data_IF_349785526162
#
_entry.id   IF_349785526162
#
_cell.length_a   1.000
_cell.length_b   1.000
_cell.length_c   1.000
_cell.angle_alpha   90.00
_cell.angle_beta   90.00
_cell.angle_gamma   90.00
#
_symmetry.space_group_name_H-M   'P 1'
#
loop_
_entity.id
_entity.type
_entity.pdbx_description
1 polymer ?
#
# COMPACT_ATOMS: atom_id res chain seq x y z
N UNK A 1 -23.50 -8.99 -5.53
CA UNK A 1 -23.55 -7.93 -5.78
C UNK A 1 -25.24 -7.87 -4.64
N UNK A 2 -25.94 -8.39 -5.19
CA UNK A 2 -27.64 -8.73 -4.78
C UNK A 2 -27.43 -9.23 -3.31
N UNK A 3 -27.11 -10.04 -3.16
CA UNK A 3 -27.28 -11.03 -2.09
C UNK A 3 -26.58 -10.92 -0.53
N UNK A 4 -25.56 -9.59 -0.63
CA UNK A 4 -25.31 -8.72 0.15
C UNK A 4 -25.88 -8.13 1.16
N UNK A 5 -26.89 -7.52 0.55
CA UNK A 5 -27.81 -6.05 1.04
C UNK A 5 -28.89 -7.05 1.61
N UNK A 6 -29.14 -8.13 1.18
CA UNK A 6 -30.51 -8.62 1.70
C UNK A 6 -30.34 -9.54 3.10
N UNK A 7 -29.59 -8.59 4.44
CA UNK A 7 -29.71 -8.91 5.56
C UNK A 7 -31.14 -8.43 6.16
N UNK A 8 -32.38 -8.80 6.28
CA UNK A 8 -33.31 -8.27 7.49
C UNK A 8 -33.23 -7.15 8.29
N UNK A 9 -32.19 -6.49 8.47
CA UNK A 9 -31.80 -5.56 9.38
C UNK A 9 -31.37 -4.17 8.71
N UNK A 10 -31.04 -4.07 7.85
CA UNK A 10 -30.32 -2.88 6.74
C UNK A 10 -31.43 -2.20 5.94
N UNK A 11 -31.68 -0.55 6.19
CA UNK A 11 -32.84 0.17 5.65
C UNK A 11 -32.45 0.00 3.98
N UNK A 12 -33.42 0.14 3.74
CA UNK A 12 -33.62 0.33 1.88
C UNK A 12 -32.62 0.87 1.68
N UNK A 13 -32.61 2.44 1.83
CA UNK A 13 -31.73 3.44 1.61
C UNK A 13 -30.00 3.26 1.69
N UNK A 14 -29.95 2.25 2.58
CA UNK A 14 -28.47 2.13 2.70
C UNK A 14 -27.67 1.53 1.53
N UNK A 15 -28.75 0.84 0.78
CA UNK A 15 -28.18 0.60 -0.57
C UNK A 15 -27.56 1.47 -1.60
N UNK A 16 -28.52 2.07 -1.44
CA UNK A 16 -28.23 3.54 -2.07
C UNK A 16 -26.62 4.68 -2.49
N UNK A 17 -26.23 4.08 -0.88
CA UNK A 17 -25.26 4.70 -0.45
C UNK A 17 -24.26 4.06 -0.43
N UNK A 18 -23.88 2.57 0.22
CA UNK A 18 -23.23 1.52 0.57
C UNK A 18 -22.13 1.37 -1.03
N UNK A 19 -23.23 1.14 -1.81
CA UNK A 19 -22.94 0.67 -3.48
C UNK A 19 -22.27 1.44 -3.97
N UNK A 20 -22.42 2.28 -4.37
CA UNK A 20 -21.53 3.83 -4.65
C UNK A 20 -20.19 3.64 -4.00
N UNK A 21 -20.05 3.97 -2.96
CA UNK A 21 -18.95 4.14 -1.94
C UNK A 21 -18.57 2.26 -1.77
N UNK A 22 -18.76 1.55 -1.90
CA UNK A 22 -17.94 0.16 -2.15
C UNK A 22 -17.24 0.17 -3.62
N UNK A 23 -18.14 0.64 -4.70
CA UNK A 23 -17.36 0.45 -6.46
C UNK A 23 -16.46 1.62 -6.03
N UNK A 24 -16.42 2.75 -5.35
CA UNK A 24 -15.15 3.51 -5.48
C UNK A 24 -14.13 3.04 -4.96
N UNK A 25 -14.38 2.16 -4.09
CA UNK A 25 -13.03 1.48 -3.41
C UNK A 25 -12.96 0.52 -4.09
N UNK A 26 -13.48 -0.40 -4.71
CA UNK A 26 -12.93 -1.37 -5.50
C UNK A 26 -11.99 -0.77 -6.85
N UNK A 27 -12.47 0.18 -7.13
CA UNK A 27 -12.05 0.44 -8.85
C UNK A 27 -10.90 1.40 -8.27
N UNK A 28 -10.99 2.04 -7.15
CA UNK A 28 -9.56 2.64 -6.27
C UNK A 28 -8.62 1.44 -6.21
N UNK A 29 -8.91 0.10 -5.93
CA UNK A 29 -8.06 -0.56 -5.18
C UNK A 29 -7.37 -1.27 -6.87
N UNK A 30 -8.18 -1.33 -7.99
CA UNK A 30 -8.08 -2.00 -9.65
C UNK A 30 -7.11 -1.48 -9.75
N UNK A 31 -7.48 -0.07 -9.79
CA UNK A 31 -6.07 1.14 -10.18
C UNK A 31 -4.88 1.02 -9.73
N UNK A 32 -4.98 0.87 -8.51
CA UNK A 32 -3.89 1.14 -7.77
C UNK A 32 -2.77 0.19 -7.45
N UNK A 33 -3.47 -1.07 -7.74
CA UNK A 33 -2.32 -2.09 -7.55
C UNK A 33 -1.29 -2.27 -8.62
N UNK A 34 -1.50 -2.01 -10.39
CA UNK A 34 -0.65 -1.94 -11.51
C UNK A 34 0.13 -0.16 -11.04
N UNK A 35 -0.68 0.77 -10.07
CA UNK A 35 0.29 1.72 -10.19
C UNK A 35 1.14 1.47 -9.25
N UNK A 36 1.06 0.83 -8.10
CA UNK A 36 2.05 0.84 -7.34
C UNK A 36 3.46 -0.33 -7.85
N UNK A 37 2.70 -1.68 -8.26
CA UNK A 37 3.70 -2.49 -9.65
C UNK A 37 4.43 -2.00 -9.99
N UNK A 38 3.81 -0.72 -11.26
CA UNK A 38 4.62 0.07 -12.43
C UNK A 38 5.56 0.98 -11.74
N UNK A 39 5.43 1.41 -10.45
CA UNK A 39 6.43 2.23 -9.88
C UNK A 39 7.72 1.31 -9.18
N UNK A 40 7.26 0.23 -8.90
CA UNK A 40 8.30 -0.25 -8.37
C UNK A 40 9.22 -1.21 -9.40
N UNK A 41 8.59 -1.63 -10.51
CA UNK A 41 8.82 -1.93 -11.81
C UNK A 41 9.77 -0.99 -12.64
N UNK A 42 9.63 0.01 -12.61
CA UNK A 42 10.24 1.35 -13.07
C UNK A 42 11.57 1.51 -12.05
N UNK A 43 11.39 1.66 -11.04
CA UNK A 43 12.65 1.54 -9.93
C UNK A 43 13.55 0.43 -10.12
N UNK A 44 13.18 -0.80 -10.34
CA UNK A 44 14.36 -2.17 -10.28
C UNK A 44 15.15 -1.87 -12.25
N UNK A 45 14.14 -1.08 -13.15
CA UNK A 45 14.36 -1.40 -14.57
C UNK A 45 15.73 0.21 -14.17
N UNK A 46 15.41 1.30 -13.33
CA UNK A 46 16.12 2.74 -13.57
C UNK A 46 17.75 1.76 -12.26
N UNK A 47 17.57 0.92 -11.48
CA UNK A 47 18.69 0.60 -10.63
C UNK A 47 19.79 -0.35 -11.45
N UNK A 48 19.18 -0.92 -13.10
CA UNK A 48 20.04 -1.53 -13.82
C UNK A 48 20.32 -0.83 -15.16
N UNK A 49 19.68 0.23 -15.85
CA UNK A 49 19.55 0.57 -16.81
C UNK A 49 19.27 2.35 -16.37
N UNK A 50 20.07 3.14 -15.50
CA UNK A 50 20.05 4.32 -15.61
C UNK A 50 19.90 5.45 -16.86
N UNK A 51 20.36 4.98 -18.02
CA UNK A 51 19.92 5.71 -19.18
C UNK A 51 18.78 4.93 -20.12
N UNK A 52 17.84 4.27 -19.73
CA UNK A 52 16.78 4.17 -20.28
C UNK A 52 15.58 4.99 -20.24
N UNK A 53 15.13 5.15 -21.83
CA UNK A 53 14.40 6.20 -21.49
C UNK A 53 12.78 5.65 -21.53
N UNK A 54 12.54 4.50 -20.81
CA UNK A 54 11.42 3.99 -20.65
C UNK A 54 10.34 4.91 -19.48
N UNK A 55 9.59 5.07 -19.62
CA UNK A 55 8.28 6.54 -19.05
C UNK A 55 7.58 5.21 -18.27
N UNK A 56 7.23 5.86 -16.61
CA UNK A 56 6.49 5.38 -16.04
C UNK A 56 4.83 4.63 -16.64
N UNK A 57 4.46 5.34 -17.56
CA UNK A 57 2.76 4.98 -17.91
C UNK A 57 3.23 3.66 -18.16
N UNK A 58 4.67 3.66 -19.11
CA UNK A 58 4.87 2.00 -20.08
C UNK A 58 4.92 0.89 -18.74
N UNK A 59 5.71 0.97 -17.82
CA UNK A 59 5.56 0.11 -16.65
C UNK A 59 4.70 -0.33 -16.38
N UNK A 60 3.51 0.92 -15.67
CA UNK A 60 2.10 0.74 -15.47
C UNK A 60 1.18 -0.08 -16.18
N UNK A 61 1.57 -0.05 -17.82
CA UNK A 61 0.51 -0.29 -18.50
C UNK A 61 0.92 -2.28 -18.28
N UNK A 62 2.55 -2.07 -18.37
CA UNK A 62 2.75 -4.00 -18.22
C UNK A 62 1.92 -4.61 -16.98
N UNK A 63 2.15 -3.69 -15.84
CA UNK A 63 1.93 -3.89 -14.38
C UNK A 63 -0.07 -4.58 -14.40
N UNK A 64 -0.12 -3.75 -15.51
CA UNK A 64 -2.21 -3.78 -15.92
C UNK A 64 -2.29 -4.92 -16.37
N UNK A 65 -1.54 -4.98 -17.31
CA UNK A 65 -1.93 -6.48 -18.51
C UNK A 65 -1.87 -7.74 -17.42
N UNK A 66 -0.41 -7.25 -17.25
CA UNK A 66 -0.06 -8.62 -15.99
C UNK A 66 -1.56 -8.91 -14.83
N UNK A 67 -2.01 -8.25 -14.20
CA UNK A 67 -2.80 -8.05 -13.26
C UNK A 67 -4.17 -8.85 -13.74
N UNK A 68 -4.48 -8.14 -15.27
CA UNK A 68 -5.83 -8.49 -15.78
C UNK A 68 -5.38 -9.88 -16.10
N UNK A 69 -4.27 -10.24 -16.58
CA UNK A 69 -4.18 -11.84 -17.09
C UNK A 69 -4.58 -12.57 -16.10
N UNK A 70 -4.04 -12.63 -14.79
CA UNK A 70 -3.84 -13.32 -13.39
C UNK A 70 -4.92 -13.10 -13.06
N UNK A 71 -5.89 -12.10 -12.81
CA UNK A 71 -7.34 -11.95 -12.76
C UNK A 71 -8.03 -12.94 -13.86
N UNK A 72 -8.09 -13.27 -14.70
CA UNK A 72 -8.92 -14.71 -15.14
C UNK A 72 -8.54 -16.00 -15.27
N UNK A 73 -7.76 -16.05 -13.83
CA UNK A 73 -7.20 -17.66 -13.37
C UNK A 73 -8.13 -17.90 -12.14
N UNK A 74 -8.99 -18.71 -12.28
CA UNK A 74 -9.85 -19.20 -11.31
C UNK A 74 -9.41 -19.94 -10.16
N UNK A 75 -8.99 -19.82 -9.40
CA UNK A 75 -8.61 -20.54 -8.26
C UNK A 75 -9.11 -20.61 -6.80
N UNK A 76 -10.34 -20.81 -6.28
CA UNK A 76 -11.24 -20.19 -5.49
C UNK A 76 -10.03 -21.47 -4.37
N UNK A 77 -9.72 -22.16 -4.35
CA UNK A 77 -8.78 -22.90 -3.74
C UNK A 77 -7.66 -22.84 -2.87
N UNK A 78 -6.72 -21.75 -4.24
CA UNK A 78 -5.68 -21.46 -4.01
C UNK A 78 -5.68 -19.84 -2.94
N UNK A 79 -7.17 -19.46 -3.43
CA UNK A 79 -6.82 -18.10 -2.42
C UNK A 79 -7.11 -17.42 -1.29
N UNK A 80 -7.13 -18.55 -0.49
CA UNK A 80 -6.52 -18.40 0.86
C UNK A 80 -4.98 -18.47 0.98
N UNK A 81 -4.41 -19.33 0.15
CA UNK A 81 -3.51 -19.48 1.07
C UNK A 81 -2.72 -18.47 -0.31
N UNK A 82 -2.74 -17.80 -1.08
CA UNK A 82 -2.66 -16.76 -1.86
C UNK A 82 -2.84 -15.68 -1.09
N UNK A 83 -3.59 -15.02 -0.15
CA UNK A 83 -3.73 -14.15 0.41
C UNK A 83 -3.39 -13.71 2.03
N UNK A 84 -3.01 -15.62 2.38
CA UNK A 84 -1.96 -15.54 3.89
C UNK A 84 -0.38 -14.90 3.05
N UNK A 85 0.07 -15.92 1.70
CA UNK A 85 1.15 -15.15 1.20
C UNK A 85 2.09 -13.70 0.98
N UNK A 86 0.82 -13.07 0.78
CA UNK A 86 0.41 -11.41 0.32
C UNK A 86 0.50 -11.26 1.76
N UNK A 87 0.15 -11.17 2.63
CA UNK A 87 0.08 -10.82 4.16
C UNK A 87 1.30 -11.04 4.41
N UNK A 88 2.24 -12.16 4.54
CA UNK A 88 3.36 -12.26 4.87
C UNK A 88 4.58 -11.34 4.31
N UNK A 89 4.44 -11.16 2.73
CA UNK A 89 5.28 -10.48 1.83
C UNK A 89 4.88 -9.11 2.27
N UNK A 90 3.49 -8.65 2.55
CA UNK A 90 3.57 -7.35 2.81
C UNK A 90 4.10 -7.13 4.36
N UNK A 91 3.73 -8.21 5.37
CA UNK A 91 4.41 -7.79 6.59
C UNK A 91 6.20 -7.85 6.56
N UNK A 92 6.86 -8.59 5.79
CA UNK A 92 7.69 -8.73 6.02
C UNK A 92 8.74 -7.52 5.30
N UNK A 93 8.21 -7.08 3.88
CA UNK A 93 8.50 -5.82 3.50
C UNK A 93 8.16 -4.17 3.78
N UNK A 94 7.35 -4.19 4.90
CA UNK A 94 7.31 -3.12 5.70
C UNK A 94 8.34 -3.27 7.29
N UNK A 95 8.28 -4.51 7.54
CA UNK A 95 9.59 -4.98 8.71
C UNK A 95 10.98 -4.22 7.82
N UNK A 96 11.00 -4.56 6.88
CA UNK A 96 11.93 -4.18 6.15
C UNK A 96 12.46 -2.49 5.95
N UNK A 97 11.50 -1.85 5.53
CA UNK A 97 11.23 -0.74 5.67
C UNK A 97 11.52 0.07 6.95
N UNK A 98 10.76 -0.42 7.84
CA UNK A 98 11.39 0.06 9.59
C UNK A 98 12.30 -0.08 9.53
N UNK A 99 13.44 -1.25 9.19
CA UNK A 99 14.58 -0.95 9.59
C UNK A 99 15.42 -0.35 9.05
N UNK A 100 15.27 -0.25 7.63
CA UNK A 100 15.93 0.57 6.66
C UNK A 100 15.50 2.22 6.85
N UNK A 101 14.41 2.73 7.65
CA UNK A 101 14.73 3.95 8.14
C UNK A 101 15.28 3.68 9.72
N UNK A 102 15.47 3.28 10.28
CA UNK A 102 15.85 2.90 11.72
C UNK A 102 17.72 3.30 11.36
N UNK A 103 17.75 2.25 10.66
CA UNK A 103 19.60 2.08 9.87
C UNK A 103 19.86 3.37 9.16
N UNK A 104 19.38 3.80 8.54
CA UNK A 104 19.54 5.15 8.00
C UNK A 104 19.55 6.60 9.36
N UNK A 105 18.45 6.10 9.81
CA UNK A 105 18.25 6.68 11.13
C UNK A 105 19.46 7.47 11.99
N UNK A 106 20.58 6.07 12.29
CA UNK A 106 21.61 6.28 13.09
C UNK A 106 22.75 6.44 12.11
N UNK A 107 22.49 6.14 11.07
CA UNK A 107 23.57 6.44 9.97
C UNK A 107 24.88 7.42 10.19
N UNK A 108 26.23 7.66 10.31
CA UNK A 108 27.04 8.81 10.26
C UNK A 108 26.85 10.12 9.17
N UNK A 109 26.10 9.34 8.38
CA UNK A 109 25.62 10.09 6.75
C UNK A 109 23.85 10.48 6.84
N UNK A 110 23.20 10.56 8.29
CA UNK A 110 22.09 10.61 8.20
C UNK A 110 21.65 12.17 7.50
N UNK A 111 20.80 11.78 6.59
CA UNK A 111 19.92 12.92 6.21
C UNK A 111 19.38 13.92 6.65
N UNK A 112 19.85 15.06 6.52
CA UNK A 112 19.12 16.31 7.66
C UNK A 112 17.72 16.65 7.55
N UNK A 113 17.44 16.14 8.93
CA UNK A 113 16.27 16.28 9.31
C UNK A 113 15.53 17.55 10.21
N UNK A 114 14.27 17.59 9.20
CA UNK A 114 13.90 19.10 9.98
C UNK A 114 12.27 18.62 10.65
N UNK A 115 11.38 18.95 11.47
CA UNK A 115 10.33 18.59 11.80
C UNK A 115 9.16 20.07 12.04
N UNK A 116 9.95 20.76 11.51
CA UNK A 116 9.52 22.43 11.72
C UNK A 116 8.33 22.59 10.48
N UNK A 117 6.65 22.99 10.94
CA UNK A 117 5.69 22.92 10.13
C UNK A 117 6.06 23.63 9.14
N UNK A 118 6.07 23.26 7.64
CA UNK A 118 6.50 24.48 6.53
C UNK A 118 5.26 24.43 5.93
N UNK A 119 4.82 25.45 5.38
CA UNK A 119 3.71 26.05 4.66
C UNK A 119 3.08 27.46 5.19
N UNK A 120 2.17 27.84 4.28
CA UNK A 120 1.61 29.03 5.00
C UNK A 120 0.37 27.92 5.75
N UNK A 121 -0.53 28.85 6.40
CA UNK A 121 -1.84 27.95 6.93
C UNK A 121 -2.90 27.19 6.33
N UNK A 122 -2.90 28.20 4.89
CA UNK A 122 -3.61 27.38 3.75
C UNK A 122 -3.06 25.90 3.97
N UNK A 123 -1.86 25.68 3.16
CA UNK A 123 -1.15 24.48 3.08
C UNK A 123 -1.23 23.69 4.69
N UNK A 124 -1.13 23.99 5.42
CA UNK A 124 -1.49 23.13 6.90
C UNK A 124 -2.55 22.61 6.68
N UNK A 125 -3.93 23.63 6.81
CA UNK A 125 -5.04 23.10 6.15
C UNK A 125 -5.42 22.46 5.55
N UNK A 126 -5.25 21.94 3.93
CA UNK A 126 -5.01 21.56 3.27
C UNK A 126 -4.08 19.69 3.46
N UNK A 127 -2.97 20.01 4.15
CA UNK A 127 -2.16 18.75 5.12
C UNK A 127 -2.72 18.26 5.89
N UNK A 128 -3.77 18.50 6.38
CA UNK A 128 -4.50 17.78 7.69
C UNK A 128 -5.38 17.19 7.05
N UNK A 129 -5.87 17.71 5.54
CA UNK A 129 -7.21 17.15 5.18
C UNK A 129 -6.47 15.84 4.05
N UNK A 130 -5.21 16.14 3.46
CA UNK A 130 -4.84 15.20 2.88
C UNK A 130 -4.64 14.00 3.62
N UNK A 131 -3.95 13.90 4.91
CA UNK A 131 -3.65 13.21 6.25
C UNK A 131 -4.79 12.72 6.28
N UNK A 132 -5.57 13.28 6.66
CA UNK A 132 -7.47 12.64 6.87
C UNK A 132 -7.87 11.49 5.75
N UNK A 133 -7.64 12.08 4.79
CA UNK A 133 -7.99 11.20 3.41
C UNK A 133 -7.16 9.88 3.41
N UNK A 134 -6.03 10.33 3.81
CA UNK A 134 -4.98 9.26 3.39
C UNK A 134 -5.32 8.16 4.69
N UNK A 135 -5.85 8.80 5.61
CA UNK A 135 -6.07 7.71 7.04
C UNK A 135 -7.95 6.67 6.30
N UNK A 136 -8.37 7.73 6.03
CA UNK A 136 -9.91 7.27 5.99
C UNK A 136 -9.87 6.30 4.54
N UNK A 137 -8.60 6.06 3.16
CA UNK A 137 -9.08 5.50 2.52
C UNK A 137 -7.78 4.53 2.52
N UNK A 138 -6.81 4.09 3.61
CA UNK A 138 -5.80 3.19 3.82
C UNK A 138 -7.19 2.50 5.15
N UNK A 139 -7.70 2.75 6.20
CA UNK A 139 -8.68 1.75 6.52
C UNK A 139 -9.90 0.99 6.25
N UNK A 140 -10.47 2.45 5.14
CA UNK A 140 -11.81 2.10 4.63
C UNK A 140 -11.64 -0.12 3.55
N UNK A 141 -12.56 -0.71 3.64
CA UNK A 141 -13.09 -2.18 3.13
C UNK A 141 -14.16 -2.46 2.88
N UNK A 142 -13.86 -2.01 1.41
CA UNK A 142 -15.08 -2.80 0.57
C UNK A 142 -15.45 -4.20 0.55
N UNK A 143 -14.78 -5.22 1.95
CA UNK A 143 -15.46 -6.38 1.43
C UNK A 143 -15.84 -7.08 2.73
N UNK A 144 -16.24 -5.89 3.75
CA UNK A 144 -16.63 -6.88 5.35
C UNK A 144 -18.21 -7.03 4.98
N UNK A 145 -19.07 -6.78 4.28
CA UNK A 145 -20.56 -7.07 3.67
C UNK A 145 -20.34 -8.66 2.64
N UNK A 146 -19.60 -8.59 1.77
CA UNK A 146 -19.01 -10.11 1.41
C UNK A 146 -18.34 -11.12 2.92
N UNK A 147 -18.09 -11.13 3.02
CA UNK A 147 -17.53 -11.79 4.22
C UNK A 147 -18.44 -11.83 5.50
N UNK A 148 -19.48 -10.86 5.52
CA UNK A 148 -20.68 -11.16 6.21
C UNK A 148 -21.60 -12.62 5.74
N UNK A 149 -21.76 -12.00 4.91
CA UNK A 149 -22.41 -13.10 3.36
C UNK A 149 -22.10 -14.39 3.58
N UNK A 150 -20.80 -14.58 3.83
CA UNK A 150 -20.29 -16.10 3.90
C UNK A 150 -20.03 -17.00 4.74
N UNK A 151 -19.93 -16.15 6.12
CA UNK A 151 -19.31 -16.92 7.24
C UNK A 151 -20.61 -17.89 7.67
N UNK A 152 -20.77 -18.97 8.37
CA UNK A 152 -21.75 -19.42 9.06
C UNK A 152 -21.83 -18.63 10.45
N UNK A 153 -23.43 -18.55 10.50
CA UNK A 153 -23.87 -18.63 11.67
C UNK A 153 -23.33 -19.14 12.73
N UNK A 154 -23.32 -18.11 14.20
CA UNK A 154 -23.50 -17.03 14.25
C UNK A 154 -22.16 -15.94 13.84
N UNK A 155 -22.34 -15.38 12.95
CA UNK A 155 -21.11 -14.53 12.45
C UNK A 155 -20.71 -13.44 13.54
N UNK A 156 -21.10 -12.89 13.80
CA UNK A 156 -20.83 -11.63 14.99
C UNK A 156 -19.46 -12.16 15.91
N UNK A 157 -19.84 -13.37 16.87
CA UNK A 157 -18.22 -13.10 17.73
C UNK A 157 -17.35 -13.80 16.93
N UNK A 158 -17.06 -14.58 15.51
CA UNK A 158 -16.29 -14.70 14.99
C UNK A 158 -15.12 -14.02 13.96
N UNK A 159 -16.47 -13.33 13.01
CA UNK A 159 -15.91 -12.19 12.24
C UNK A 159 -15.36 -11.11 13.59
N UNK A 160 -15.91 -10.57 14.15
CA UNK A 160 -15.12 -9.55 15.09
C UNK A 160 -13.96 -10.02 15.30
N UNK A 161 -13.01 -11.03 15.97
CA UNK A 161 -12.29 -11.49 16.72
C UNK A 161 -11.60 -11.54 15.00
N UNK A 162 -11.60 -11.95 14.14
CA UNK A 162 -11.05 -11.91 12.86
C UNK A 162 -10.28 -10.24 12.50
N UNK A 163 -11.41 -9.39 12.39
CA UNK A 163 -11.56 -8.29 11.96
C UNK A 163 -10.72 -7.21 13.25
N UNK A 164 -10.91 -7.65 14.31
CA UNK A 164 -9.55 -7.19 15.56
C UNK A 164 -8.57 -7.71 15.17
N UNK A 165 -8.05 -8.76 14.71
CA UNK A 165 -6.20 -9.18 14.27
C UNK A 165 -6.17 -8.55 13.17
N UNK A 166 -6.90 -8.52 12.29
CA UNK A 166 -6.49 -7.79 10.62
C UNK A 166 -6.22 -6.40 11.38
N UNK A 167 -7.19 -5.49 11.69
CA UNK A 167 -6.81 -4.05 12.14
C UNK A 167 -5.63 -3.80 13.07
N UNK A 168 -5.64 -5.05 14.21
CA UNK A 168 -4.38 -4.89 14.74
C UNK A 168 -3.06 -4.88 14.03
N UNK A 169 -2.67 -5.66 13.20
CA UNK A 169 -1.71 -6.42 12.21
C UNK A 169 -1.62 -4.83 11.57
N UNK A 170 -2.64 -4.63 10.77
CA UNK A 170 -2.51 -2.82 9.74
C UNK A 170 -2.01 -1.68 10.67
N UNK A 171 -2.70 -1.84 11.91
CA UNK A 171 -2.28 -0.76 12.36
C UNK A 171 -0.49 -0.50 12.98
N UNK A 172 0.02 -2.13 13.37
CA UNK A 172 1.29 -2.03 13.78
C UNK A 172 1.91 -1.70 12.52
N UNK A 173 1.63 -2.81 11.43
CA UNK A 173 2.53 -2.43 9.92
C UNK A 173 2.70 -0.77 9.76
N UNK A 174 1.53 -0.15 9.76
CA UNK A 174 1.32 1.29 9.10
C UNK A 174 2.28 2.32 9.93
N UNK A 175 2.11 2.37 11.27
CA UNK A 175 2.13 3.08 12.04
C UNK A 175 4.04 2.91 12.59
N UNK A 176 4.49 1.78 12.47
CA UNK A 176 5.47 1.04 11.99
C UNK A 176 6.58 1.93 11.48
N UNK A 177 6.15 1.61 9.92
CA UNK A 177 6.82 2.38 8.83
C UNK A 177 6.67 3.46 8.84
N UNK A 178 5.40 4.55 9.08
CA UNK A 178 5.19 6.40 9.42
C UNK A 178 6.21 6.62 10.10
N UNK A 179 6.11 6.16 11.73
CA UNK A 179 6.81 6.84 12.50
C UNK A 179 8.68 6.16 12.33
N UNK A 180 8.76 5.73 11.85
CA UNK A 180 10.28 5.17 11.23
C UNK A 180 10.50 6.45 10.33
N UNK A 181 9.90 5.87 9.06
CA UNK A 181 10.04 6.74 8.11
C UNK A 181 10.31 8.46 8.44
N UNK A 182 9.11 8.68 9.50
CA UNK A 182 8.88 10.30 9.30
C UNK A 182 10.17 10.86 10.29
N UNK A 183 10.19 10.10 11.69
CA UNK A 183 11.74 9.58 12.46
C UNK A 183 13.16 9.96 11.39
N UNK A 184 13.15 9.01 10.40
CA UNK A 184 14.34 9.45 10.46
C UNK A 184 14.25 10.28 8.83
N UNK A 185 13.47 10.95 8.38
CA UNK A 185 13.68 11.66 6.83
C UNK A 185 12.72 12.83 7.36
N UNK A 186 12.58 13.20 8.56
CA UNK A 186 11.32 14.48 8.77
C UNK A 186 10.21 15.31 7.52
N UNK A 187 10.70 15.95 7.71
CA UNK A 187 9.48 16.87 6.18
C UNK A 187 9.87 16.94 4.86
N UNK A 188 11.60 16.02 4.71
CA UNK A 188 11.76 15.59 3.26
C UNK A 188 11.13 13.94 3.19
N UNK A 189 10.30 13.27 3.97
CA UNK A 189 9.94 12.77 3.73
C UNK A 189 8.91 12.65 2.46
N UNK A 190 8.75 11.94 1.62
CA UNK A 190 8.26 11.96 0.20
C UNK A 190 6.86 11.06 0.31
N UNK A 191 6.24 10.56 -0.63
CA UNK A 191 5.12 10.25 -0.90
C UNK A 191 5.04 8.60 -0.54
N UNK A 192 6.05 8.07 -0.72
CA UNK A 192 6.82 6.56 -0.61
C UNK A 192 7.57 6.45 0.20
N UNK A 193 7.67 5.44 0.86
CA UNK A 193 8.89 5.37 1.72
C UNK A 193 10.54 5.12 0.72
N UNK A 194 10.38 4.11 -0.04
CA UNK A 194 10.71 4.12 -0.88
C UNK A 194 11.84 5.32 -1.39
N UNK A 195 11.33 5.92 -1.78
CA UNK A 195 11.64 7.73 -2.37
C UNK A 195 12.11 7.94 -1.74
N UNK A 196 12.42 7.55 -0.35
CA UNK A 196 13.18 8.53 0.91
C UNK A 196 14.94 8.21 1.00
N UNK A 197 14.72 7.13 0.46
CA UNK A 197 15.99 6.50 0.68
C UNK A 197 17.06 6.59 -0.68
N UNK A 198 16.51 7.00 -1.79
CA UNK A 198 16.76 7.89 -3.23
C UNK A 198 17.65 9.12 -2.75
N UNK A 199 18.61 9.69 -2.83
CA UNK A 199 18.83 11.30 -3.02
C UNK A 199 19.55 11.30 -4.38
N UNK A 200 18.97 11.94 -5.30
CA UNK A 200 19.44 12.48 -6.12
C UNK A 200 20.15 13.94 -5.94
N UNK A 201 21.85 13.43 -6.31
CA UNK A 201 22.99 14.52 -5.93
C UNK A 201 22.87 15.41 -7.10
N UNK A 202 22.84 16.61 -6.69
CA UNK A 202 22.84 18.23 -7.51
C UNK A 202 23.83 17.99 -8.77
N UNK A 203 24.63 16.90 -9.14
CA UNK A 203 25.96 16.20 -10.01
C UNK A 203 24.83 14.81 -10.58
N UNK A 204 23.59 14.98 -10.55
CA UNK A 204 22.77 14.11 -11.26
C UNK A 204 23.21 12.88 -10.94
N UNK A 205 23.94 12.35 -9.80
CA UNK A 205 24.45 10.74 -9.55
C UNK A 205 23.32 10.61 -8.40
N UNK A 206 22.92 8.91 -8.52
CA UNK A 206 22.13 8.39 -7.77
C UNK A 206 22.32 8.09 -6.37
N UNK A 207 22.63 8.78 -5.47
CA UNK A 207 23.35 7.97 -3.95
C UNK A 207 22.07 7.78 -3.42
N UNK A 208 22.09 6.43 -3.04
CA UNK A 208 21.23 5.46 -2.64
C UNK A 208 21.51 4.96 -0.85
N UNK A 209 20.80 5.37 -0.05
CA UNK A 209 21.23 5.08 1.59
C UNK A 209 21.07 3.92 1.88
N UNK A 210 20.90 3.03 0.59
CA UNK A 210 20.42 1.64 1.24
C UNK A 210 21.60 0.70 0.23
N UNK A 211 21.71 -0.54 0.30
CA UNK A 211 22.63 -1.03 -0.91
C UNK A 211 21.56 -1.62 -1.72
N UNK A 212 21.84 -1.90 -2.99
CA UNK A 212 21.25 -1.86 -4.04
C UNK A 212 20.21 -3.03 -4.24
N UNK A 213 20.75 -4.25 -3.45
CA UNK A 213 20.02 -5.28 -3.06
C UNK A 213 18.75 -5.17 -2.17
N UNK A 214 19.09 -4.49 -1.07
CA UNK A 214 17.91 -3.90 -0.15
C UNK A 214 16.86 -3.51 -1.14
N UNK A 215 16.79 -3.06 -2.36
CA UNK A 215 15.84 -2.21 -2.71
C UNK A 215 15.65 -3.29 -3.71
N UNK A 216 15.96 -4.05 -4.61
CA UNK A 216 15.97 -5.18 -5.35
C UNK A 216 15.02 -5.81 -4.66
N UNK A 217 15.01 -6.71 -3.67
CA UNK A 217 14.36 -7.18 -2.68
C UNK A 217 12.92 -6.64 -2.58
N UNK A 218 12.78 -5.75 -1.76
CA UNK A 218 11.67 -5.08 -1.31
C UNK A 218 11.01 -4.80 -2.78
N UNK A 219 11.33 -4.09 -3.84
CA UNK A 219 10.39 -4.07 -4.99
C UNK A 219 9.82 -5.23 -5.59
N UNK A 220 10.37 -6.65 -5.22
CA UNK A 220 10.52 -7.60 -5.90
C UNK A 220 8.87 -8.48 -4.73
N UNK A 221 9.13 -8.28 -3.90
CA UNK A 221 8.33 -8.80 -2.13
C UNK A 221 6.52 -7.55 -2.68
N UNK A 222 6.79 -6.06 -3.07
CA UNK A 222 6.07 -5.54 -3.51
C UNK A 222 5.09 -6.42 -4.64
N UNK A 223 5.57 -6.62 -5.65
CA UNK A 223 5.45 -7.24 -6.93
C UNK A 223 4.74 -8.70 -7.09
N UNK A 224 5.03 -9.36 -5.91
CA UNK A 224 4.31 -10.40 -5.56
C UNK A 224 3.60 -10.20 -4.91
N UNK A 225 3.40 -9.58 -4.06
CA UNK A 225 2.46 -8.82 -3.05
C UNK A 225 1.00 -8.54 -4.15
N UNK A 226 1.27 -8.03 -4.38
CA UNK A 226 0.38 -6.67 -5.53
C UNK A 226 -0.42 -7.75 -6.35
N UNK A 227 0.52 -8.83 -7.22
CA UNK A 227 0.36 -9.84 -8.19
C UNK A 227 -0.72 -11.12 -7.72
N UNK A 228 -0.35 -11.16 -6.21
CA UNK A 228 -1.05 -11.97 -5.34
C UNK A 228 -2.51 -12.08 -4.69
N UNK A 229 -2.61 -9.92 -4.46
CA UNK A 229 -3.70 -9.40 -4.35
C UNK A 229 -4.87 -9.67 -5.29
N UNK A 230 -4.14 -10.03 -6.65
CA UNK A 230 -5.28 -9.70 -8.20
C UNK A 230 -5.15 -10.86 -8.50
N UNK A 231 -4.51 -11.83 -8.55
CA UNK A 231 -5.23 -13.29 -8.77
C UNK A 231 -6.01 -14.34 -7.71
#
# INVERSE_FOLDING_TARGET
>A
MCSVFNTDTCPKWAKYYIGPLQFIICFGTVIGGPLVGGNSLKFIYGLYHPEGSMKLYQFIIICGVVTMLLAQLPSFHSLRHINLISLILCVTYSTCLTVGSIYVGHSKNAPPRHYSVKGSDADKLFGVFNGISIIATTYASGIIPEIQATLAPPVKGKMFKGLCVCYSVIVATYFSVAISGYWAFGNAAGATVLSNYIEVTKLGELKLLLPKWFFLMTNILILLQVFGLTA
#
